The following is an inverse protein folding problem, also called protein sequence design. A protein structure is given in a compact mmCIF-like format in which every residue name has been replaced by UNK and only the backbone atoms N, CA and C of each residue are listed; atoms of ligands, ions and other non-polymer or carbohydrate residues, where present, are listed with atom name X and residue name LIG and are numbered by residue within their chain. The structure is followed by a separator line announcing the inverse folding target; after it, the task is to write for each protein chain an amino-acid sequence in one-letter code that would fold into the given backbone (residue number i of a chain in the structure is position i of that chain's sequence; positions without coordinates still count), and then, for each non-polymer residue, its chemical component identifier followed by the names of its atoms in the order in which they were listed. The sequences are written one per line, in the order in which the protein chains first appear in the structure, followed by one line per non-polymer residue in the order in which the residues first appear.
data_IF_092721167757
#
_entry.id   IF_092721167757
#
_cell.length_a   1.000
_cell.length_b   1.000
_cell.length_c   1.000
_cell.angle_alpha   90.00
_cell.angle_beta   90.00
_cell.angle_gamma   90.00
#
_symmetry.space_group_name_H-M   'P 1'
#
loop_
_entity.id
_entity.type
_entity.pdbx_description
1 polymer ?
#
# COMPACT_ATOMS: atom_id res chain seq x y z
N UNK A 1 -67.04 -15.28 23.85
CA UNK A 1 -65.73 -16.32 23.59
C UNK A 1 -65.54 -16.40 22.05
N UNK A 2 -66.26 -16.70 21.11
CA UNK A 2 -65.70 -16.44 19.27
C UNK A 2 -64.42 -15.32 19.06
N UNK A 3 -65.04 -13.78 19.29
CA UNK A 3 -64.32 -13.10 19.14
C UNK A 3 -62.71 -12.91 19.39
N UNK A 4 -63.00 -13.23 20.94
CA UNK A 4 -61.81 -13.05 21.97
C UNK A 4 -60.68 -13.98 21.28
N UNK A 5 -61.38 -15.41 21.16
CA UNK A 5 -60.05 -16.63 20.49
C UNK A 5 -59.53 -16.33 18.88
N UNK A 6 -60.50 -15.20 18.20
CA UNK A 6 -59.83 -15.13 17.07
C UNK A 6 -58.83 -13.83 17.47
N UNK A 7 -58.65 -12.69 18.07
CA UNK A 7 -57.71 -11.84 18.25
C UNK A 7 -56.77 -12.12 18.95
N UNK A 8 -56.84 -13.21 20.26
CA UNK A 8 -55.66 -14.12 20.52
C UNK A 8 -54.75 -15.13 19.49
N UNK A 9 -55.53 -15.32 18.13
CA UNK A 9 -54.93 -16.34 17.22
C UNK A 9 -54.17 -14.90 16.09
N UNK A 10 -55.03 -14.12 16.67
CA UNK A 10 -54.17 -13.15 15.47
C UNK A 10 -53.16 -12.44 15.67
N UNK A 11 -53.17 -12.01 17.08
CA UNK A 11 -51.74 -11.67 18.26
C UNK A 11 -50.77 -12.87 18.09
N UNK A 12 -51.00 -13.73 18.37
CA UNK A 12 -50.42 -15.20 17.91
C UNK A 12 -49.69 -15.50 16.39
N UNK A 13 -50.24 -15.08 15.33
CA UNK A 13 -49.58 -15.12 14.10
C UNK A 13 -48.76 -13.66 13.75
N UNK A 14 -48.91 -13.28 14.64
CA UNK A 14 -48.80 -11.39 14.42
C UNK A 14 -47.20 -12.00 14.90
N UNK A 15 -46.62 -12.31 16.26
CA UNK A 15 -45.69 -13.12 17.21
C UNK A 15 -45.13 -13.76 16.08
N UNK A 16 -45.86 -14.65 15.65
CA UNK A 16 -44.53 -16.00 14.68
C UNK A 16 -43.98 -15.12 13.88
N UNK A 17 -45.21 -14.46 12.98
CA UNK A 17 -44.50 -13.63 11.56
C UNK A 17 -42.84 -12.53 12.10
N UNK A 18 -42.68 -11.93 13.53
CA UNK A 18 -41.91 -11.12 13.81
C UNK A 18 -40.43 -12.30 14.69
N UNK A 19 -41.04 -12.73 14.82
CA UNK A 19 -40.15 -14.14 15.24
C UNK A 19 -38.88 -14.47 14.03
N UNK A 20 -39.87 -14.60 12.84
CA UNK A 20 -39.26 -15.07 11.26
C UNK A 20 -38.83 -14.21 10.62
N UNK A 21 -38.95 -12.84 11.17
CA UNK A 21 -38.91 -11.60 10.78
C UNK A 21 -37.35 -11.24 11.13
N UNK A 22 -37.83 -11.35 12.28
CA UNK A 22 -36.07 -11.33 13.28
C UNK A 22 -34.45 -12.41 13.25
N UNK A 23 -35.10 -13.53 12.60
CA UNK A 23 -34.08 -14.31 12.86
C UNK A 23 -33.87 -13.98 11.28
N UNK A 24 -34.45 -13.68 10.60
CA UNK A 24 -34.10 -13.29 9.10
C UNK A 24 -33.04 -12.20 9.07
N UNK A 25 -33.09 -11.32 9.51
CA UNK A 25 -32.31 -9.79 9.94
C UNK A 25 -31.30 -10.50 10.80
N UNK A 26 -30.98 -11.14 11.53
CA UNK A 26 -30.02 -11.57 12.18
C UNK A 26 -29.14 -12.67 11.51
N UNK A 27 -29.56 -13.31 10.59
CA UNK A 27 -28.84 -14.28 9.61
C UNK A 27 -28.16 -13.62 8.95
N UNK A 28 -28.61 -12.36 7.92
CA UNK A 28 -28.62 -11.90 7.02
C UNK A 28 -27.04 -11.32 7.37
N UNK A 29 -27.16 -10.51 8.52
CA UNK A 29 -25.40 -10.21 9.07
C UNK A 29 -24.32 -10.65 9.41
N UNK A 30 -24.49 -12.14 9.23
CA UNK A 30 -23.62 -13.40 9.89
C UNK A 30 -23.00 -13.62 8.39
N UNK A 31 -23.68 -13.72 7.40
CA UNK A 31 -22.75 -13.98 5.78
C UNK A 31 -22.44 -12.78 5.17
N UNK A 32 -22.33 -12.07 5.37
CA UNK A 32 -21.85 -10.15 4.73
C UNK A 32 -20.43 -10.07 5.44
N UNK A 33 -20.44 -10.87 6.96
CA UNK A 33 -19.58 -10.44 8.16
C UNK A 33 -18.48 -11.26 7.70
N UNK A 34 -18.48 -12.34 6.56
CA UNK A 34 -17.24 -13.56 6.60
C UNK A 34 -16.14 -13.20 5.28
N UNK A 35 -16.77 -12.33 4.83
CA UNK A 35 -15.85 -11.72 3.29
C UNK A 35 -14.61 -11.47 4.20
N UNK A 36 -14.42 -10.70 4.92
CA UNK A 36 -13.14 -9.88 5.49
C UNK A 36 -12.23 -10.43 5.90
N UNK A 37 -11.71 -11.94 6.06
CA UNK A 37 -10.83 -12.65 6.70
C UNK A 37 -9.73 -12.98 5.71
N UNK A 38 -9.75 -12.49 4.63
CA UNK A 38 -8.66 -12.96 3.94
C UNK A 38 -7.53 -11.98 3.62
N UNK A 39 -7.15 -11.13 4.66
CA UNK A 39 -5.95 -10.32 4.55
C UNK A 39 -5.11 -11.03 5.33
N UNK A 40 -4.34 -12.18 5.06
CA UNK A 40 -2.97 -12.28 5.68
C UNK A 40 -2.30 -11.58 5.54
N UNK A 41 -2.49 -10.56 6.68
CA UNK A 41 -1.28 -9.64 7.01
C UNK A 41 -0.24 -10.11 7.42
N UNK A 42 0.85 -10.18 6.29
CA UNK A 42 2.55 -10.21 6.59
C UNK A 42 2.59 -9.50 7.96
N UNK A 43 2.84 -10.32 9.09
CA UNK A 43 3.91 -9.28 9.90
C UNK A 43 5.35 -8.53 9.45
N UNK A 44 4.32 -8.15 9.18
CA UNK A 44 5.89 -6.52 8.49
C UNK A 44 7.00 -6.68 10.00
N UNK A 45 7.96 -7.17 9.57
CA UNK A 45 9.13 -7.41 10.60
C UNK A 45 8.94 -5.47 11.10
N UNK A 46 8.94 -5.12 12.30
CA UNK A 46 9.04 -4.04 12.72
C UNK A 46 10.33 -3.52 12.79
N UNK A 47 10.59 -2.35 12.19
CA UNK A 47 11.47 -0.91 11.78
C UNK A 47 12.16 -1.04 12.71
N UNK A 48 13.48 -1.44 13.21
CA UNK A 48 14.65 -1.32 14.14
C UNK A 48 14.56 0.35 13.97
N UNK A 49 14.78 1.44 14.74
CA UNK A 49 15.35 2.86 14.23
C UNK A 49 16.21 2.74 14.17
N UNK A 50 17.04 3.70 13.44
CA UNK A 50 18.31 3.98 12.71
C UNK A 50 18.64 5.77 12.91
N UNK A 51 19.90 5.58 12.53
CA UNK A 51 19.96 6.79 12.44
C UNK A 51 19.99 7.26 11.06
N UNK A 52 20.10 8.99 10.59
CA UNK A 52 20.41 8.83 9.19
C UNK A 52 21.25 8.36 8.97
N UNK A 53 21.62 7.81 7.23
CA UNK A 53 22.91 7.54 6.50
C UNK A 53 22.68 7.56 5.35
N UNK A 54 23.77 8.61 4.55
CA UNK A 54 24.31 9.18 3.43
C UNK A 54 25.54 7.94 2.73
N UNK A 55 25.05 7.70 1.87
CA UNK A 55 26.34 6.70 1.30
C UNK A 55 26.25 6.82 -0.03
N UNK A 56 27.61 6.29 -0.33
CA UNK A 56 27.40 6.11 -1.94
C UNK A 56 27.84 4.62 -1.89
N UNK A 57 27.66 4.04 -1.32
CA UNK A 57 27.52 2.50 -0.97
C UNK A 57 26.09 2.08 -1.13
N UNK A 58 25.53 1.58 -2.60
CA UNK A 58 24.33 1.02 -2.28
C UNK A 58 24.22 -0.54 -1.72
N UNK A 59 25.12 -1.36 -0.91
CA UNK A 59 24.35 -2.43 -0.18
C UNK A 59 24.53 -1.71 1.06
N UNK A 60 25.43 -0.64 1.89
CA UNK A 60 24.68 -0.08 2.80
C UNK A 60 23.52 0.32 2.76
N UNK A 61 23.11 1.35 1.82
CA UNK A 61 21.68 1.50 1.94
C UNK A 61 20.65 0.62 1.38
N UNK A 62 20.51 -0.53 0.46
CA UNK A 62 19.70 -1.74 1.15
C UNK A 62 19.71 -2.33 2.70
N UNK A 63 20.76 -2.40 2.93
CA UNK A 63 21.26 -3.17 4.33
C UNK A 63 20.25 -2.00 5.44
N UNK A 64 20.08 -0.85 5.31
CA UNK A 64 19.70 0.29 6.16
C UNK A 64 17.75 0.13 6.00
N UNK A 65 17.95 0.25 4.67
CA UNK A 65 16.16 0.08 4.21
C UNK A 65 15.67 -0.89 4.39
N UNK A 66 16.35 -2.21 4.45
CA UNK A 66 15.82 -3.23 4.79
C UNK A 66 15.09 -4.15 4.05
N UNK A 67 14.89 -3.79 3.06
CA UNK A 67 14.25 -4.54 1.54
C UNK A 67 14.91 -4.67 0.87
N UNK A 68 14.52 -4.95 -0.58
CA UNK A 68 15.06 -4.62 -2.15
C UNK A 68 14.83 -3.10 -2.62
N UNK A 69 15.93 -2.76 -3.31
CA UNK A 69 15.81 -1.32 -3.81
C UNK A 69 15.56 -1.37 -5.12
N UNK A 70 14.86 -0.79 -6.50
CA UNK A 70 15.28 -0.47 -7.86
C UNK A 70 16.46 0.51 -7.56
N UNK A 71 17.91 0.42 -7.72
CA UNK A 71 19.13 1.11 -7.76
C UNK A 71 18.90 1.95 -9.53
N UNK A 72 18.90 3.41 -9.17
CA UNK A 72 18.74 3.80 -10.62
C UNK A 72 20.28 3.48 -11.38
N UNK A 73 20.10 3.57 -12.91
CA UNK A 73 21.22 3.39 -13.61
C UNK A 73 22.35 4.91 -13.77
N UNK A 74 23.37 4.19 -13.22
CA UNK A 74 24.66 5.08 -12.60
C UNK A 74 24.57 5.76 -11.98
N UNK A 75 24.48 5.17 -10.31
CA UNK A 75 23.88 5.22 -9.29
C UNK A 75 25.36 6.21 -8.84
N UNK A 76 24.75 7.91 -8.02
CA UNK A 76 25.82 8.42 -7.91
C UNK A 76 25.63 8.74 -5.71
N UNK A 77 24.57 9.04 -5.28
CA UNK A 77 24.55 8.49 -4.24
C UNK A 77 22.83 8.28 -3.62
N UNK A 78 22.98 8.02 -2.16
CA UNK A 78 21.68 7.74 -1.75
C UNK A 78 21.58 8.00 -0.19
N UNK A 79 19.86 8.14 0.63
CA UNK A 79 19.96 8.58 1.95
C UNK A 79 18.82 7.75 2.40
N UNK A 80 19.32 7.11 3.53
CA UNK A 80 18.00 6.49 4.37
C UNK A 80 17.59 7.22 5.71
N UNK A 81 16.34 7.70 6.16
CA UNK A 81 15.63 8.32 7.07
C UNK A 81 14.76 7.76 7.79
N UNK A 82 14.27 7.44 8.80
CA UNK A 82 13.18 7.45 9.68
C UNK A 82 12.12 8.38 10.34
N UNK A 83 11.27 8.20 9.90
CA UNK A 83 9.66 9.32 10.21
C UNK A 83 8.98 8.36 10.72
N UNK A 84 7.61 8.85 11.06
CA UNK A 84 6.11 8.23 11.71
C UNK A 84 5.32 8.84 10.43
N UNK A 85 5.11 7.94 9.96
CA UNK A 85 3.28 7.92 8.85
C UNK A 85 2.56 7.83 10.00
N UNK A 86 1.30 8.68 10.38
CA UNK A 86 0.23 8.80 11.12
C UNK A 86 0.87 8.34 12.67
N UNK A 87 0.49 7.11 12.85
CA UNK A 87 1.31 6.69 14.16
C UNK A 87 2.17 5.45 14.71
N UNK A 88 2.67 5.14 13.41
CA UNK A 88 3.32 4.16 13.03
C UNK A 88 4.68 4.64 12.02
N UNK A 89 6.11 4.11 12.69
CA UNK A 89 6.95 3.96 12.17
C UNK A 89 7.07 3.48 10.60
N UNK A 90 8.02 4.69 10.24
CA UNK A 90 8.10 4.34 8.43
C UNK A 90 9.85 4.72 8.11
N UNK A 91 9.79 4.30 6.80
CA UNK A 91 11.44 4.90 6.37
C UNK A 91 11.89 5.11 5.25
N UNK A 92 12.06 6.09 5.14
CA UNK A 92 12.09 6.55 3.85
C UNK A 92 13.59 6.32 3.26
N UNK A 93 13.60 6.09 1.76
CA UNK A 93 15.03 6.08 1.14
C UNK A 93 15.10 7.09 -0.22
N UNK A 94 15.94 7.90 -0.82
CA UNK A 94 16.63 8.69 -1.91
C UNK A 94 17.23 8.29 -2.15
N UNK A 95 17.21 7.71 -3.68
CA UNK A 95 18.77 7.44 -4.36
C UNK A 95 18.72 8.48 -5.76
N UNK A 96 19.74 8.87 -5.69
CA UNK A 96 20.13 10.08 -7.12
C UNK A 96 20.85 8.67 -8.07
N UNK A 97 20.49 8.65 -9.48
CA UNK A 97 21.82 8.60 -10.27
C UNK A 97 21.18 9.11 -11.13
N UNK A 98 22.24 9.18 -12.21
CA UNK A 98 22.41 9.79 -13.74
C UNK A 98 21.18 10.00 -14.55
N UNK A 99 20.69 9.37 -14.59
CA UNK A 99 18.57 9.15 -15.12
C UNK A 99 17.87 9.45 -14.44
N UNK A 100 17.77 9.55 -13.20
CA UNK A 100 16.56 9.26 -12.19
C UNK A 100 16.86 9.36 -10.86
N UNK A 101 16.08 10.29 -10.03
CA UNK A 101 15.40 10.12 -8.93
C UNK A 101 14.64 9.35 -8.53
N UNK A 102 15.11 8.07 -7.18
CA UNK A 102 14.04 7.29 -6.90
C UNK A 102 14.05 7.75 -5.35
N UNK A 103 12.56 7.54 -5.11
CA UNK A 103 12.32 7.52 -3.42
C UNK A 103 11.41 6.83 -3.55
N UNK A 104 11.52 5.50 -2.01
CA UNK A 104 11.27 4.75 -1.71
C UNK A 104 10.61 4.66 -0.67
N UNK A 105 9.52 4.20 0.44
CA UNK A 105 9.07 4.08 1.73
C UNK A 105 8.53 3.11 2.21
N UNK A 106 8.81 2.39 3.35
CA UNK A 106 8.42 1.09 3.70
C UNK A 106 7.88 1.81 5.01
N UNK A 107 6.58 1.04 5.62
CA UNK A 107 5.95 -0.14 5.08
C UNK A 107 5.36 0.73 3.57
N UNK A 108 4.45 -0.06 2.71
CA UNK A 108 4.13 0.18 1.59
C UNK A 108 2.82 0.89 1.62
N UNK A 109 2.24 0.67 2.81
CA UNK A 109 0.84 1.39 3.46
C UNK A 109 1.47 3.30 3.47
N UNK A 110 2.34 3.71 3.68
CA UNK A 110 3.18 4.90 3.87
C UNK A 110 3.34 5.78 2.29
N UNK A 111 3.17 4.70 1.21
CA UNK A 111 3.29 5.65 0.02
C UNK A 111 2.85 6.47 -0.75
N UNK A 112 1.32 7.45 -0.11
CA UNK A 112 1.14 8.57 -0.15
C UNK A 112 2.02 9.71 0.47
N UNK A 113 3.00 9.40 1.58
CA UNK A 113 4.31 10.49 1.93
C UNK A 113 4.89 10.48 0.40
N UNK A 114 5.05 9.76 -0.25
CA UNK A 114 6.35 9.76 -1.26
C UNK A 114 5.76 10.66 -2.67
N UNK A 115 4.58 10.25 -2.67
CA UNK A 115 3.03 10.80 -3.96
C UNK A 115 3.23 12.39 -4.09
N UNK A 116 2.98 13.20 -4.95
CA UNK A 116 2.43 14.17 -5.49
C UNK A 116 1.08 14.40 -5.34
N UNK A 117 0.43 15.54 -4.80
CA UNK A 117 -0.23 15.68 -4.14
C UNK A 117 -1.43 15.81 -5.61
N UNK A 118 -1.09 16.27 -6.67
CA UNK A 118 -1.56 16.38 -7.75
C UNK A 118 -1.49 15.42 -8.83
N UNK A 119 -0.85 14.25 -8.23
CA UNK A 119 -0.65 13.25 -9.49
C UNK A 119 -1.43 11.77 -9.56
N UNK A 120 -1.98 12.02 -10.56
CA UNK A 120 -3.88 10.77 -11.17
C UNK A 120 -2.59 9.87 -11.60
N UNK A 121 -2.40 8.52 -10.95
CA UNK A 121 -1.63 7.30 -11.19
C UNK A 121 -2.38 6.75 -12.04
N UNK A 122 -1.81 6.19 -13.25
CA UNK A 122 -2.59 5.24 -14.51
C UNK A 122 -1.80 4.10 -14.42
N UNK A 123 -2.59 2.54 -14.79
CA UNK A 123 -1.98 1.77 -15.09
C UNK A 123 -0.97 1.71 -16.64
N UNK A 124 0.56 1.56 -16.26
CA UNK A 124 1.16 2.08 -17.23
C UNK A 124 1.66 0.45 -17.75
N UNK A 125 1.87 0.03 -19.50
CA UNK A 125 2.74 -1.36 -19.76
C UNK A 125 3.64 -1.51 -19.60
N UNK A 126 4.58 -0.74 -18.61
CA UNK A 126 5.63 -1.22 -17.87
C UNK A 126 5.93 -1.59 -16.58
N UNK A 127 6.59 -2.61 -16.21
CA UNK A 127 6.52 -3.25 -14.82
C UNK A 127 8.84 -3.19 -14.73
N UNK A 128 8.63 -2.87 -13.37
CA UNK A 128 9.87 -3.24 -13.03
C UNK A 128 9.97 -4.53 -11.81
N UNK A 129 11.29 -4.90 -11.75
CA UNK A 129 11.24 -6.05 -10.99
C UNK A 129 10.14 -6.89 -10.72
N UNK A 130 9.30 -7.06 -11.82
CA UNK A 130 8.22 -8.00 -12.05
C UNK A 130 7.03 -7.64 -11.39
N UNK A 131 7.21 -6.61 -10.81
CA UNK A 131 5.45 -5.53 -10.34
C UNK A 131 4.90 -4.59 -11.22
N UNK A 132 4.14 -4.60 -11.63
CA UNK A 132 3.29 -3.62 -12.15
C UNK A 132 3.61 -2.34 -12.36
N UNK A 133 4.12 -0.97 -13.01
CA UNK A 133 4.42 0.23 -12.88
C UNK A 133 2.76 1.27 -12.91
N UNK A 134 2.26 1.72 -12.07
CA UNK A 134 1.93 3.32 -12.15
C UNK A 134 2.32 4.27 -13.06
N UNK A 135 2.18 4.84 -13.92
CA UNK A 135 2.35 6.18 -14.20
C UNK A 135 1.51 7.52 -14.15
N UNK A 136 2.04 8.86 -13.88
CA UNK A 136 1.64 10.01 -14.05
C UNK A 136 2.31 10.86 -14.66
N UNK A 137 1.24 11.88 -14.84
CA UNK A 137 1.96 13.12 -15.65
C UNK A 137 1.31 14.18 -14.64
N UNK A 138 2.99 14.81 -14.22
CA UNK A 138 2.92 16.08 -13.29
C UNK A 138 4.16 17.16 -13.71
N UNK A 139 3.53 18.33 -13.82
CA UNK A 139 4.44 19.45 -14.22
C UNK A 139 5.31 18.95 -15.76
N UNK A 140 4.55 18.24 -16.77
CA UNK A 140 5.66 17.88 -17.76
C UNK A 140 6.48 17.00 -17.73
N UNK A 141 6.33 15.91 -16.19
CA UNK A 141 7.36 15.32 -16.33
C UNK A 141 6.24 13.93 -16.23
N UNK A 142 7.12 12.90 -16.36
CA UNK A 142 6.41 11.27 -16.31
C UNK A 142 6.76 11.00 -15.17
N UNK A 143 6.13 10.77 -14.14
CA UNK A 143 6.23 10.00 -13.22
C UNK A 143 5.88 8.54 -13.10
N UNK A 144 7.04 7.40 -12.68
CA UNK A 144 6.60 6.08 -12.34
C UNK A 144 6.05 5.94 -10.62
N UNK A 145 5.32 4.58 -10.72
CA UNK A 145 4.71 4.18 -9.28
C UNK A 145 5.17 3.20 -9.14
N UNK A 146 5.72 2.29 -8.11
CA UNK A 146 5.96 0.66 -7.81
C UNK A 146 5.48 0.64 -6.77
N UNK A 147 4.77 -0.46 -6.59
CA UNK A 147 4.47 -0.95 -4.86
C UNK A 147 4.55 -2.25 -5.17
N UNK A 148 5.06 -2.74 -4.16
CA UNK A 148 5.62 -4.22 -3.76
C UNK A 148 4.97 -4.44 -2.29
N UNK A 149 5.25 -5.92 -2.08
CA UNK A 149 4.39 -5.91 -1.00
C UNK A 149 4.69 -5.38 0.64
N UNK A 150 6.58 -5.11 0.39
CA UNK A 150 7.04 -4.50 1.52
C UNK A 150 7.20 -3.00 1.81
N UNK A 151 7.55 -2.27 0.72
CA UNK A 151 7.54 -1.07 -0.10
C UNK A 151 7.16 -0.49 -1.17
N UNK A 152 6.64 0.88 -1.44
CA UNK A 152 6.86 1.33 -2.12
C UNK A 152 7.41 2.63 -3.21
N UNK A 153 7.56 2.83 -4.21
CA UNK A 153 8.44 3.86 -4.65
C UNK A 153 7.80 4.30 -5.95
N UNK A 154 8.35 6.05 -5.66
CA UNK A 154 8.55 6.61 -6.86
C UNK A 154 9.80 7.20 -7.61
N UNK A 155 9.58 6.78 -8.97
CA UNK A 155 10.53 7.13 -9.72
C UNK A 155 10.70 8.36 -10.35
N UNK A 156 11.48 9.07 -10.29
CA UNK A 156 11.25 10.45 -11.12
C UNK A 156 12.48 10.65 -12.20
N UNK A 157 12.56 10.11 -13.38
CA UNK A 157 13.27 10.35 -14.21
C UNK A 157 13.53 11.41 -14.79
N UNK A 158 14.77 11.59 -15.13
CA UNK A 158 15.58 13.19 -15.40
C UNK A 158 15.08 13.23 -17.02
N UNK A 159 15.05 12.33 -17.59
CA UNK A 159 14.37 12.21 -19.06
C UNK A 159 12.85 12.18 -19.41
N UNK A 160 12.01 12.78 -20.24
CA UNK A 160 10.65 11.83 -20.27
C UNK A 160 10.74 10.71 -20.78
N UNK A 161 9.67 10.24 -20.86
CA UNK A 161 8.93 9.34 -21.29
C UNK A 161 9.88 7.88 -21.25
N UNK A 162 10.93 7.47 -20.15
CA UNK A 162 12.07 6.40 -19.90
C UNK A 162 11.41 6.54 -18.73
N UNK A 163 11.69 5.23 -17.68
CA UNK A 163 11.79 5.00 -16.38
C UNK A 163 13.38 5.31 -15.96
N UNK A 164 14.21 4.84 -17.08
CA UNK A 164 16.01 4.90 -16.85
C UNK A 164 15.81 3.38 -16.87
N UNK A 165 17.18 2.79 -16.49
CA UNK A 165 17.67 1.11 -16.14
C UNK A 165 17.60 1.48 -14.64
N UNK A 166 17.07 0.09 -14.35
CA UNK A 166 17.43 -0.19 -12.98
C UNK A 166 17.96 -1.39 -12.90
N UNK A 167 18.76 -1.57 -11.83
CA UNK A 167 19.30 -2.79 -11.14
C UNK A 167 18.24 -2.80 -9.88
N UNK A 168 18.15 -4.68 -9.60
CA UNK A 168 17.97 -4.79 -8.25
C UNK A 168 19.19 -4.95 -7.29
N UNK A 169 18.74 -4.63 -6.28
CA UNK A 169 19.92 -4.73 -4.93
C UNK A 169 18.77 -5.46 -3.70
N UNK A 170 19.68 -6.17 -3.48
CA UNK A 170 18.65 -6.69 -1.93
C UNK A 170 19.60 -7.02 -0.29
N UNK A 171 19.18 -6.99 0.28
CA UNK A 171 19.63 -6.26 1.58
C UNK A 171 20.22 -8.15 2.26
N UNK A 172 21.44 -8.32 2.34
CA UNK A 172 22.20 -9.08 3.36
C UNK A 172 21.38 -10.09 4.27
#
# INVERSE_FOLDING_TARGET
MKILKRLVALLLSLAVITVFYLLAVMMEDEESKRTDQFVVEAQQKPLTPIQEIISEDPQRLVDAFGVPIPLPDRFESGRVTDFTWHTYPARLITLTGAQAVVKGVRPAAAAPSIIPKDADFKASDKALLGYAMLEAQVEGKTLYSLITRDAAFLIEPQEQNQPGGFALLEPK
#
